data_IF_687907655529
#
_entry.id   IF_687907655529
#
_cell.length_a   1.000
_cell.length_b   1.000
_cell.length_c   1.000
_cell.angle_alpha   90.00
_cell.angle_beta   90.00
_cell.angle_gamma   90.00
#
_symmetry.space_group_name_H-M   'P 1'
#
loop_
_entity.id
_entity.type
_entity.pdbx_description
1 polymer ?
#
# COMPACT_ATOMS: atom_id res chain seq x y z
N UNK A 1 -12.18 22.64 -17.72
CA UNK A 1 -12.90 22.65 -16.42
C UNK A 1 -11.69 23.53 -15.75
N UNK A 2 -12.22 24.80 -15.54
CA UNK A 2 -11.89 26.18 -15.00
C UNK A 2 -11.17 25.52 -13.57
N UNK A 3 -11.57 24.79 -12.76
CA UNK A 3 -10.97 24.19 -11.44
C UNK A 3 -9.60 23.49 -11.82
N UNK A 4 -9.40 23.08 -12.59
CA UNK A 4 -7.53 22.81 -13.48
C UNK A 4 -6.93 23.70 -13.71
N UNK A 5 -7.59 25.02 -13.78
CA UNK A 5 -6.00 25.97 -13.57
C UNK A 5 -5.85 26.86 -11.86
N UNK A 6 -6.46 26.20 -11.03
CA UNK A 6 -6.45 26.24 -9.47
C UNK A 6 -5.34 25.30 -8.90
N UNK A 7 -5.15 25.77 -7.59
CA UNK A 7 -3.97 25.47 -6.76
C UNK A 7 -4.65 23.88 -6.21
N UNK A 8 -4.17 23.15 -5.78
CA UNK A 8 -4.50 21.82 -5.27
C UNK A 8 -3.39 20.76 -5.27
N UNK A 9 -3.84 19.03 -4.86
CA UNK A 9 -2.92 18.09 -5.19
C UNK A 9 -3.57 17.22 -5.72
N UNK A 10 -2.62 16.22 -6.28
CA UNK A 10 -3.04 15.44 -7.73
C UNK A 10 -2.09 13.84 -7.15
N UNK A 11 -2.41 13.40 -7.78
CA UNK A 11 -2.67 11.56 -7.38
C UNK A 11 -2.01 11.16 -8.82
N UNK A 12 -0.92 10.94 -9.07
CA UNK A 12 -0.68 9.68 -10.25
C UNK A 12 -0.54 8.23 -10.15
N UNK A 13 -1.48 7.46 -10.43
CA UNK A 13 -1.82 5.97 -10.59
C UNK A 13 -1.58 5.40 -11.94
N UNK A 14 -0.42 4.19 -11.43
CA UNK A 14 0.16 3.25 -11.99
C UNK A 14 0.33 1.85 -11.82
N UNK A 15 0.50 1.02 -12.66
CA UNK A 15 1.34 -0.22 -11.85
C UNK A 15 2.75 -0.90 -12.49
N UNK A 16 3.25 -1.54 -11.61
CA UNK A 16 4.50 -1.82 -12.28
C UNK A 16 4.29 -2.51 -13.18
N UNK A 17 5.17 -2.18 -14.56
CA UNK A 17 5.12 -3.70 -15.72
C UNK A 17 5.97 -4.67 -14.86
N UNK A 18 7.22 -4.57 -14.40
CA UNK A 18 8.10 -5.65 -13.35
C UNK A 18 7.31 -6.38 -12.52
N UNK A 19 6.60 -5.83 -11.49
CA UNK A 19 6.15 -6.10 -10.28
C UNK A 19 4.66 -6.10 -10.12
N UNK A 20 3.64 -5.96 -11.03
CA UNK A 20 2.34 -6.02 -10.89
C UNK A 20 2.26 -5.04 -9.60
N UNK A 21 2.98 -4.48 -8.73
CA UNK A 21 2.54 -3.41 -7.65
C UNK A 21 1.75 -1.97 -8.11
N UNK A 22 1.05 -2.09 -7.08
CA UNK A 22 0.30 -0.74 -7.45
C UNK A 22 1.30 0.91 -7.03
N UNK A 23 1.29 1.55 -8.14
CA UNK A 23 1.82 2.73 -7.57
C UNK A 23 1.68 4.25 -7.77
N UNK A 24 2.03 4.64 -6.68
CA UNK A 24 1.43 6.25 -7.10
C UNK A 24 2.44 7.64 -6.75
N UNK A 25 2.05 8.07 -7.37
CA UNK A 25 2.76 9.81 -7.28
C UNK A 25 1.87 10.66 -6.78
N UNK A 26 2.13 11.46 -5.61
CA UNK A 26 1.58 12.74 -4.88
C UNK A 26 2.42 13.76 -4.91
N UNK A 27 1.57 14.94 -5.87
CA UNK A 27 2.01 16.11 -6.23
C UNK A 27 1.31 17.40 -5.79
N UNK A 28 1.76 18.32 -5.84
CA UNK A 28 1.17 19.71 -5.39
C UNK A 28 1.15 20.50 -7.07
N UNK A 29 0.28 21.79 -6.57
CA UNK A 29 0.20 22.62 -7.92
C UNK A 29 -0.27 23.69 -7.16
N UNK A 30 0.49 25.02 -7.05
CA UNK A 30 0.05 26.04 -7.11
C UNK A 30 -0.60 26.70 -8.62
N UNK A 31 -1.10 27.75 -8.57
CA UNK A 31 -1.70 28.94 -9.28
C UNK A 31 0.08 29.43 -9.97
N UNK A 32 0.11 29.86 -10.91
CA UNK A 32 1.42 30.09 -11.52
C UNK A 32 0.57 31.71 -12.25
N UNK A 33 2.02 32.57 -12.74
CA UNK A 33 1.80 34.09 -12.99
C UNK A 33 0.91 34.05 -14.39
N UNK A 34 0.97 32.62 -15.20
CA UNK A 34 0.05 32.64 -16.08
C UNK A 34 -1.52 31.91 -16.09
N UNK A 35 -1.57 31.85 -15.16
CA UNK A 35 -2.65 31.25 -14.65
C UNK A 35 -3.23 30.06 -14.72
N UNK A 36 -2.02 29.27 -14.84
CA UNK A 36 -2.13 27.74 -14.78
C UNK A 36 -1.62 27.09 -13.30
N UNK A 37 -2.42 26.45 -13.51
CA UNK A 37 -2.46 25.80 -11.85
C UNK A 37 -1.90 23.75 -11.79
N UNK A 38 -2.94 22.94 -11.49
CA UNK A 38 -3.08 21.69 -11.77
C UNK A 38 -2.61 21.11 -13.26
N UNK A 39 -3.67 21.39 -14.07
CA UNK A 39 -3.49 21.17 -15.44
C UNK A 39 -2.23 20.68 -16.19
N UNK A 40 -1.66 22.39 -15.63
CA UNK A 40 0.12 22.24 -16.82
C UNK A 40 0.79 21.11 -15.78
N UNK A 41 0.64 20.90 -14.84
CA UNK A 41 1.78 19.37 -13.94
C UNK A 41 1.21 18.83 -14.55
N UNK A 42 -0.50 18.32 -14.68
CA UNK A 42 -0.22 17.06 -15.60
C UNK A 42 0.17 16.82 -16.54
N UNK A 43 0.08 17.65 -17.30
CA UNK A 43 1.11 17.99 -18.99
C UNK A 43 2.21 17.77 -18.78
N UNK A 44 3.14 18.58 -17.79
CA UNK A 44 4.64 18.20 -17.77
C UNK A 44 4.64 16.73 -17.23
N UNK A 45 3.49 16.39 -16.34
CA UNK A 45 4.39 14.71 -16.01
C UNK A 45 4.00 13.48 -17.26
N UNK A 46 3.06 14.44 -18.16
CA UNK A 46 2.41 13.46 -19.19
C UNK A 46 3.96 12.99 -20.68
N UNK A 47 4.47 14.70 -20.49
CA UNK A 47 5.34 14.38 -20.91
C UNK A 47 6.77 14.18 -20.90
N UNK A 48 6.56 13.45 -19.54
CA UNK A 48 8.33 13.72 -19.04
C UNK A 48 8.14 11.80 -19.02
N UNK A 49 9.30 11.40 -19.82
CA UNK A 49 9.35 9.46 -20.19
C UNK A 49 9.57 8.92 -19.17
N UNK A 50 10.06 9.62 -17.68
CA UNK A 50 10.54 8.45 -16.42
C UNK A 50 8.80 8.67 -15.74
N UNK A 51 7.91 9.23 -16.58
CA UNK A 51 6.77 8.87 -15.61
C UNK A 51 5.71 8.41 -16.88
N UNK A 52 6.09 7.67 -17.68
CA UNK A 52 4.72 6.91 -18.46
C UNK A 52 4.59 6.16 -17.84
N UNK A 53 4.30 5.98 -16.48
CA UNK A 53 3.79 4.58 -15.66
C UNK A 53 2.02 4.91 -15.23
N UNK A 54 2.07 6.20 -15.32
CA UNK A 54 1.03 6.21 -14.93
C UNK A 54 -0.22 6.19 -15.53
N UNK A 55 -1.54 5.39 -15.63
CA UNK A 55 -2.85 5.92 -16.04
C UNK A 55 -3.76 6.73 -15.93
N UNK A 56 -4.13 6.85 -14.62
CA UNK A 56 -4.95 8.26 -13.92
C UNK A 56 -4.51 8.60 -13.11
N UNK A 57 -5.27 9.63 -13.25
CA UNK A 57 -5.05 10.82 -12.43
C UNK A 57 -6.05 11.36 -11.40
N UNK A 58 -6.30 11.14 -10.39
CA UNK A 58 -7.13 11.90 -9.20
C UNK A 58 -6.57 13.28 -8.60
N UNK A 59 -7.65 14.73 -8.59
CA UNK A 59 -6.94 15.96 -8.71
C UNK A 59 -8.14 16.44 -7.12
N UNK A 60 -7.47 17.10 -6.27
CA UNK A 60 -8.53 17.62 -5.26
C UNK A 60 -8.27 19.25 -4.99
N UNK A 61 -9.01 20.08 -5.39
CA UNK A 61 -8.90 21.51 -5.25
C UNK A 61 -10.04 21.89 -4.73
N UNK A 62 -9.72 23.17 -4.50
CA UNK A 62 -11.42 23.94 -3.97
C UNK A 62 -12.04 25.14 -5.37
N UNK A 63 -13.39 25.25 -5.11
CA UNK A 63 -14.10 26.02 -5.91
C UNK A 63 -13.77 27.25 -5.85
N UNK A 64 -13.06 27.95 -4.77
CA UNK A 64 -13.08 29.35 -4.08
C UNK A 64 -11.35 29.57 -4.69
N UNK A 65 -10.29 28.56 -4.77
CA UNK A 65 -8.79 28.50 -4.64
C UNK A 65 -8.26 29.04 -3.54
N UNK A 66 -9.00 28.67 -2.61
CA UNK A 66 -8.70 28.60 -1.08
C UNK A 66 -7.06 28.38 -0.66
N UNK A 67 -6.76 27.30 -1.15
CA UNK A 67 -5.75 26.67 -1.87
C UNK A 67 -4.48 27.65 -1.55
N UNK A 68 -3.42 28.23 -0.75
CA UNK A 68 -2.26 28.45 -0.79
C UNK A 68 -0.85 27.64 -0.66
N UNK A 69 -0.19 28.11 -1.43
CA UNK A 69 1.79 27.36 -0.86
C UNK A 69 1.33 26.29 0.30
N UNK A 70 1.02 26.95 1.67
CA UNK A 70 1.26 26.54 2.91
C UNK A 70 0.01 25.14 3.07
N UNK A 71 -1.03 25.65 2.49
CA UNK A 71 -1.88 24.33 2.57
C UNK A 71 -1.44 23.04 1.72
N UNK A 72 -1.53 23.65 0.49
CA UNK A 72 -0.87 22.35 -0.68
C UNK A 72 0.30 21.72 -0.27
N UNK A 73 1.14 22.25 0.61
CA UNK A 73 2.48 21.68 0.78
C UNK A 73 1.92 20.92 2.01
N UNK A 74 1.39 20.70 2.95
CA UNK A 74 0.71 20.25 4.19
C UNK A 74 0.03 18.71 3.59
N UNK A 75 -1.07 19.39 2.47
CA UNK A 75 -1.47 17.89 1.94
C UNK A 75 -0.86 16.99 1.41
N UNK A 76 0.27 17.87 0.62
CA UNK A 76 1.27 16.90 -0.12
C UNK A 76 1.67 15.95 1.08
N UNK A 77 2.13 16.33 2.46
CA UNK A 77 3.20 15.89 3.28
C UNK A 77 2.38 14.60 3.66
N UNK A 78 0.96 15.18 4.18
CA UNK A 78 0.10 14.19 4.68
C UNK A 78 -0.07 13.13 4.02
N UNK A 79 -0.95 13.46 3.07
CA UNK A 79 -1.11 12.05 1.89
C UNK A 79 -0.10 11.06 1.94
N UNK A 80 1.16 11.96 1.65
CA UNK A 80 2.65 10.89 1.31
C UNK A 80 2.29 9.80 2.47
N UNK A 81 2.66 10.71 3.99
CA UNK A 81 2.45 9.58 4.89
C UNK A 81 1.66 8.32 5.20
N UNK A 82 0.51 9.38 4.43
CA UNK A 82 -0.49 8.48 4.68
C UNK A 82 -0.42 7.37 3.87
N UNK A 83 -0.29 7.36 2.44
CA UNK A 83 0.01 6.65 1.45
C UNK A 83 1.15 5.57 2.00
N UNK A 84 2.40 5.92 2.64
CA UNK A 84 3.33 5.34 3.08
C UNK A 84 2.73 4.33 4.58
N UNK A 85 2.36 4.93 5.21
CA UNK A 85 1.89 4.56 6.73
C UNK A 85 0.74 3.05 5.85
N UNK A 86 0.07 2.97 5.17
CA UNK A 86 -0.69 2.28 4.58
C UNK A 86 0.12 1.07 3.88
N UNK A 87 1.13 1.34 3.25
CA UNK A 87 1.81 0.29 2.41
C UNK A 87 0.95 -0.38 1.61
N UNK A 88 0.44 0.38 0.63
CA UNK A 88 -1.06 -0.42 -0.30
C UNK A 88 -0.14 -0.04 -1.37
N UNK A 89 0.14 0.96 -1.91
CA UNK A 89 1.11 1.80 -3.14
C UNK A 89 2.54 2.03 -2.66
N UNK A 90 3.56 1.69 -3.79
CA UNK A 90 4.66 2.30 -4.18
C UNK A 90 4.68 3.66 -4.26
N UNK A 91 4.83 4.47 -3.43
CA UNK A 91 5.24 6.24 -3.51
C UNK A 91 6.31 6.50 -3.96
N UNK A 92 6.21 7.09 -5.14
CA UNK A 92 6.95 7.24 -6.29
C UNK A 92 7.92 8.60 -5.77
N UNK A 93 7.32 9.32 -4.79
CA UNK A 93 8.16 10.87 -4.91
C UNK A 93 9.26 10.81 -4.10
N UNK A 94 10.20 11.38 -5.03
CA UNK A 94 11.65 11.34 -4.58
C UNK A 94 12.38 12.15 -3.46
N UNK A 95 11.64 12.50 -2.92
CA UNK A 95 11.58 13.69 -1.63
C UNK A 95 10.70 13.30 -0.70
N UNK A 96 10.96 13.45 0.72
CA UNK A 96 9.93 14.07 1.80
C UNK A 96 9.36 15.21 1.80
N UNK A 97 7.99 15.36 1.20
CA UNK A 97 7.49 16.76 1.39
C UNK A 97 7.73 17.39 2.75
N UNK A 98 7.69 18.87 2.68
CA UNK A 98 7.62 19.70 3.31
C UNK A 98 6.43 19.78 4.35
N UNK A 99 6.07 19.50 5.70
CA UNK A 99 4.90 19.74 6.15
C UNK A 99 4.36 21.09 6.18
N UNK A 100 5.45 22.30 5.80
CA UNK A 100 5.07 23.63 6.10
C UNK A 100 4.94 24.53 7.51
N UNK A 101 4.82 25.31 7.76
CA UNK A 101 4.65 26.23 8.96
C UNK A 101 2.77 26.62 9.22
N UNK A 102 2.43 25.92 9.54
CA UNK A 102 0.88 25.71 9.68
C UNK A 102 0.24 26.09 11.48
N UNK A 103 -0.76 26.91 11.61
CA UNK A 103 -1.67 27.36 12.41
C UNK A 103 -2.47 26.15 12.80
N UNK A 104 -2.28 25.61 14.12
CA UNK A 104 -3.61 24.24 15.17
C UNK A 104 -4.80 24.37 14.15
N UNK A 105 -5.05 26.03 14.26
CA UNK A 105 -7.38 26.39 13.19
C UNK A 105 -7.47 25.45 12.03
N UNK A 106 -5.65 25.96 11.16
CA UNK A 106 -5.83 25.44 9.73
C UNK A 106 -5.42 24.37 9.97
N UNK A 107 -4.56 23.75 10.46
CA UNK A 107 -4.42 21.86 10.75
C UNK A 107 -5.62 21.33 10.66
N UNK A 108 -6.35 22.18 11.90
CA UNK A 108 -7.39 21.32 11.47
C UNK A 108 -8.79 21.37 10.76
N UNK A 109 -8.61 22.49 9.74
CA UNK A 109 -9.60 22.50 8.62
C UNK A 109 -8.54 21.59 7.84
N UNK A 110 -7.89 21.39 7.75
CA UNK A 110 -6.96 20.49 6.42
C UNK A 110 -7.30 18.97 6.85
N UNK A 111 -6.86 18.53 8.04
CA UNK A 111 -7.57 17.46 8.26
C UNK A 111 -8.55 16.74 8.09
N UNK A 112 -9.72 17.96 8.36
CA UNK A 112 -11.09 17.31 8.24
C UNK A 112 -11.30 17.54 6.72
N UNK A 113 -10.81 18.11 5.81
CA UNK A 113 -10.46 17.46 4.23
C UNK A 113 -9.85 16.50 3.63
N UNK A 114 -8.96 16.10 4.17
CA UNK A 114 -7.91 14.72 4.15
C UNK A 114 -9.27 13.62 4.33
N UNK A 115 -10.02 13.26 5.82
CA UNK A 115 -10.71 12.49 5.50
C UNK A 115 -11.86 12.81 4.97
N UNK A 116 -12.58 13.86 4.00
CA UNK A 116 -12.96 13.60 2.88
C UNK A 116 -12.85 12.89 1.45
N UNK A 117 -11.52 13.25 1.46
CA UNK A 117 -10.48 13.18 0.52
C UNK A 117 -10.02 11.32 0.21
N UNK A 118 -10.22 10.84 1.35
CA UNK A 118 -9.95 9.38 2.24
C UNK A 118 -11.10 8.81 1.13
N UNK A 119 -12.75 9.15 1.69
CA UNK A 119 -13.96 8.46 1.47
C UNK A 119 -13.50 8.89 0.16
N UNK A 120 -13.49 9.84 -0.46
CA UNK A 120 -13.63 10.15 -2.35
C UNK A 120 -12.63 9.11 -2.93
N UNK A 121 -11.35 9.15 -2.26
CA UNK A 121 -10.23 8.46 -2.99
C UNK A 121 -11.06 6.94 -2.94
N UNK A 122 -11.23 5.99 -1.82
CA UNK A 122 -12.26 4.87 -1.93
C UNK A 122 -13.16 4.56 -2.54
N UNK A 123 -13.94 5.63 -2.45
CA UNK A 123 -15.17 5.75 -3.51
C UNK A 123 -15.28 5.70 -5.34
N UNK A 124 -13.88 6.28 -5.45
CA UNK A 124 -12.46 5.65 -6.74
C UNK A 124 -12.11 4.82 -6.85
N UNK A 125 -12.03 3.57 -6.06
CA UNK A 125 -11.57 2.38 -6.07
C UNK A 125 -10.02 2.68 -5.53
N UNK A 126 -9.78 3.87 -5.24
CA UNK A 126 -8.22 3.51 -4.68
C UNK A 126 -8.51 3.60 -3.29
N UNK A 127 -7.91 1.91 -2.45
CA UNK A 127 -7.67 2.36 -0.96
C UNK A 127 -6.22 2.78 -0.68
N UNK A 128 -6.35 3.65 -1.04
CA UNK A 128 -4.83 4.40 -0.77
C UNK A 128 -3.93 4.60 0.27
N UNK A 129 -5.46 4.97 1.20
CA UNK A 129 -4.79 5.18 2.80
C UNK A 129 -5.41 4.40 3.59
N UNK A 130 -6.19 2.94 3.43
CA UNK A 130 -6.46 2.47 3.93
C UNK A 130 -5.10 1.53 4.89
N UNK A 131 -5.11 0.50 5.76
CA UNK A 131 -3.70 -0.28 5.72
C UNK A 131 -4.18 -1.30 5.63
N UNK A 132 -3.62 -2.19 5.54
CA UNK A 132 -3.33 -3.87 4.94
C UNK A 132 -4.12 -4.65 6.05
N UNK A 133 -4.17 -4.41 7.32
CA UNK A 133 -4.53 -4.87 8.34
C UNK A 133 -5.44 -4.26 9.18
N UNK A 134 -5.88 -4.15 9.99
CA UNK A 134 -6.80 -3.08 10.70
C UNK A 134 -5.85 -3.47 12.17
N UNK A 135 -4.95 -2.15 12.21
CA UNK A 135 -4.03 -1.82 13.57
C UNK A 135 -5.47 -2.21 14.79
N UNK A 136 -5.62 -2.65 15.40
CA UNK A 136 -6.33 -2.66 16.63
C UNK A 136 -6.32 -1.54 17.41
N UNK A 137 -7.32 -0.58 16.88
CA UNK A 137 -7.84 0.39 17.11
C UNK A 137 -9.40 0.21 17.21
N UNK A 138 -9.88 0.13 18.85
CA UNK A 138 -11.09 0.32 19.43
C UNK A 138 -12.11 1.05 19.17
N UNK A 139 -13.53 0.73 18.72
CA UNK A 139 -14.32 1.67 18.50
C UNK A 139 -15.44 0.90 17.03
N UNK A 140 -15.83 0.46 16.36
CA UNK A 140 -17.47 -0.09 16.73
C UNK A 140 -18.03 0.81 15.52
N UNK A 141 -18.38 0.64 14.37
CA UNK A 141 -19.64 -0.10 13.34
C UNK A 141 -19.04 0.32 12.21
N UNK A 142 -19.76 -0.93 11.18
CA UNK A 142 -20.24 -1.80 10.87
C UNK A 142 -20.12 -3.13 10.45
N UNK A 143 -20.49 -4.01 10.70
CA UNK A 143 -20.67 -5.52 10.08
C UNK A 143 -20.27 -5.85 8.51
N UNK A 144 -19.01 -5.95 8.31
CA UNK A 144 -19.03 -7.30 7.60
C UNK A 144 -18.01 -8.74 7.91
N UNK A 145 -18.86 -9.44 8.58
CA UNK A 145 -18.50 -10.60 9.05
C UNK A 145 -18.12 -11.86 8.04
N UNK A 146 -16.76 -11.95 7.42
CA UNK A 146 -16.38 -13.02 6.70
C UNK A 146 -15.06 -13.15 7.51
N UNK A 147 -14.92 -14.25 8.66
CA UNK A 147 -14.08 -14.51 9.07
C UNK A 147 -12.34 -13.93 8.87
N UNK A 148 -11.79 -13.09 9.21
CA UNK A 148 -10.37 -12.83 9.20
C UNK A 148 -9.45 -13.58 10.02
N UNK A 149 -9.38 -14.87 8.64
CA UNK A 149 -8.76 -16.08 8.96
C UNK A 149 -7.36 -15.97 9.28
N UNK A 150 -6.70 -16.12 10.39
CA UNK A 150 -5.52 -15.76 10.90
C UNK A 150 -5.18 -17.38 10.60
N UNK A 151 -4.02 -17.36 9.57
CA UNK A 151 -3.00 -18.29 9.11
C UNK A 151 -1.44 -18.61 9.70
N UNK A 152 -0.65 -19.74 10.19
CA UNK A 152 0.70 -19.84 10.69
C UNK A 152 1.24 -20.94 9.73
N UNK A 153 2.38 -20.78 9.65
CA UNK A 153 3.36 -21.78 8.60
C UNK A 153 4.55 -21.92 9.48
N UNK A 154 5.01 -23.29 9.78
CA UNK A 154 6.25 -23.59 10.27
C UNK A 154 6.75 -24.60 9.64
N UNK A 155 7.66 -24.47 9.26
CA UNK A 155 8.95 -25.24 8.58
C UNK A 155 10.43 -25.40 8.95
N UNK A 156 11.35 -26.31 9.52
CA UNK A 156 12.71 -26.46 9.43
C UNK A 156 13.12 -26.37 7.95
N UNK A 157 13.87 -25.06 7.72
CA UNK A 157 14.57 -25.11 6.17
C UNK A 157 16.08 -25.75 6.33
N UNK A 158 15.74 -26.30 4.87
CA UNK A 158 17.26 -27.61 4.65
C UNK A 158 18.40 -26.60 4.37
N UNK A 159 17.84 -25.17 4.06
CA UNK A 159 18.92 -24.41 3.25
C UNK A 159 19.84 -23.87 4.58
N UNK A 160 18.93 -22.57 5.30
CA UNK A 160 19.32 -22.14 6.70
C UNK A 160 19.69 -23.27 7.78
N UNK A 161 19.14 -24.00 7.66
CA UNK A 161 18.71 -25.24 9.19
C UNK A 161 17.79 -24.85 10.40
N UNK A 162 17.71 -23.31 10.16
CA UNK A 162 16.58 -22.74 10.80
C UNK A 162 15.26 -22.91 10.99
N UNK A 163 14.21 -22.77 11.94
CA UNK A 163 12.59 -23.13 12.10
C UNK A 163 12.33 -21.46 11.18
N UNK A 164 11.54 -21.63 10.38
CA UNK A 164 10.92 -20.31 9.77
C UNK A 164 9.38 -20.76 9.89
N UNK A 165 8.75 -19.73 10.76
CA UNK A 165 7.77 -19.33 11.95
C UNK A 165 7.39 -17.81 10.94
N UNK A 166 6.14 -18.29 10.24
CA UNK A 166 5.24 -16.66 9.57
C UNK A 166 3.90 -16.87 9.77
N UNK A 167 3.21 -15.71 10.31
CA UNK A 167 1.87 -15.63 10.12
C UNK A 167 0.84 -15.01 9.06
N UNK A 168 0.19 -15.10 8.48
CA UNK A 168 -0.79 -14.59 8.18
C UNK A 168 -2.12 -14.52 7.99
N UNK A 169 -2.67 -13.75 7.76
CA UNK A 169 -3.75 -13.15 7.76
C UNK A 169 -4.97 -12.89 6.27
N UNK A 170 -5.72 -14.19 6.23
CA UNK A 170 -6.65 -14.20 5.06
C UNK A 170 -7.75 -13.32 4.60
N UNK A 171 -7.94 -12.32 4.07
CA UNK A 171 -8.47 -10.84 3.46
C UNK A 171 -9.66 -11.22 2.60
N UNK A 172 -10.42 -10.23 2.04
CA UNK A 172 -11.34 -10.21 0.87
C UNK A 172 -10.16 -10.16 0.22
N UNK A 173 -8.99 -9.38 0.19
CA UNK A 173 -8.21 -8.71 -0.78
C UNK A 173 -7.09 -9.76 -1.10
N UNK A 174 -6.77 -11.09 -0.04
CA UNK A 174 -5.85 -12.22 -0.71
C UNK A 174 -5.48 -12.36 0.76
N UNK A 175 -4.21 -11.68 1.19
CA UNK A 175 -3.39 -12.56 2.29
C UNK A 175 -2.02 -11.72 2.42
N UNK A 176 -2.28 -11.32 3.89
CA UNK A 176 -0.98 -10.86 4.26
C UNK A 176 -0.51 -11.06 5.19
N UNK A 177 0.86 -11.17 4.80
CA UNK A 177 2.09 -11.82 5.75
C UNK A 177 2.13 -10.47 6.76
N UNK A 178 2.01 -10.93 8.05
CA UNK A 178 1.77 -9.96 9.29
C UNK A 178 3.65 -9.70 9.02
N UNK A 179 4.26 -8.45 9.86
CA UNK A 179 5.18 -7.88 10.61
C UNK A 179 5.31 -9.07 11.69
N UNK A 180 6.65 -9.38 11.87
CA UNK A 180 6.86 -10.37 12.95
C UNK A 180 7.09 -11.69 12.50
N UNK A 181 7.03 -12.03 11.49
CA UNK A 181 6.96 -12.95 10.77
C UNK A 181 8.67 -12.89 10.34
N UNK A 182 9.21 -14.53 10.27
CA UNK A 182 10.33 -14.99 10.43
C UNK A 182 10.44 -15.26 9.04
N UNK A 183 11.57 -14.79 7.94
CA UNK A 183 11.59 -14.93 7.10
C UNK A 183 12.83 -15.35 6.43
N UNK A 184 12.60 -16.82 5.45
CA UNK A 184 14.36 -16.75 4.92
C UNK A 184 14.63 -16.38 4.44
N UNK A 185 16.53 -16.46 4.59
CA UNK A 185 16.87 -15.61 4.15
C UNK A 185 17.83 -16.11 2.44
N UNK A 186 17.49 -17.50 2.43
CA UNK A 186 18.60 -18.26 1.64
C UNK A 186 17.33 -18.31 0.81
N UNK A 187 17.57 -17.54 -0.52
CA UNK A 187 16.30 -18.14 -2.16
C UNK A 187 16.95 -19.67 -2.36
N UNK A 188 15.92 -20.12 -2.93
CA UNK A 188 16.28 -21.05 -3.81
C UNK A 188 16.67 -20.78 -4.86
N UNK A 189 16.83 -21.71 -6.01
CA UNK A 189 17.36 -20.96 -7.46
C UNK A 189 15.82 -21.09 -8.47
N UNK A 190 15.02 -21.81 -8.04
CA UNK A 190 13.61 -21.37 -8.12
C UNK A 190 12.93 -20.73 -8.18
N UNK A 191 13.38 -19.77 -7.06
CA UNK A 191 12.14 -18.85 -6.88
C UNK A 191 11.59 -18.09 -7.98
N UNK A 192 9.98 -18.25 -7.90
CA UNK A 192 9.51 -17.03 -9.02
C UNK A 192 10.45 -15.54 -8.96
N UNK A 193 10.58 -15.03 -10.34
CA UNK A 193 11.28 -13.45 -10.26
C UNK A 193 10.38 -12.39 -9.63
N UNK A 194 9.46 -12.31 -9.78
CA UNK A 194 8.46 -11.58 -8.81
C UNK A 194 8.47 -11.49 -7.82
N UNK A 195 8.85 -12.87 -7.04
CA UNK A 195 8.69 -12.63 -5.34
C UNK A 195 9.75 -13.10 -5.15
N UNK A 196 11.08 -12.98 -5.86
CA UNK A 196 12.58 -12.62 -5.77
C UNK A 196 12.82 -10.67 -5.61
N UNK A 197 12.31 -10.47 -6.24
CA UNK A 197 11.87 -9.20 -6.50
C UNK A 197 11.17 -8.33 -5.60
N UNK A 198 10.00 -9.00 -5.01
CA UNK A 198 9.87 -8.23 -3.28
C UNK A 198 10.53 -8.34 -2.14
N UNK A 199 10.56 -10.18 -2.40
CA UNK A 199 12.13 -10.03 -0.84
C UNK A 199 13.00 -9.19 -0.93
N UNK A 200 14.14 -9.18 -1.97
CA UNK A 200 14.88 -7.60 -2.02
C UNK A 200 14.06 -6.27 -1.60
N UNK A 201 13.32 -5.86 -1.65
CA UNK A 201 12.49 -4.70 -1.11
C UNK A 201 11.78 -4.78 0.34
N UNK A 202 11.46 -6.02 0.37
CA UNK A 202 10.88 -6.05 1.55
C UNK A 202 12.16 -5.26 2.77
N UNK A 203 11.21 -5.15 3.58
CA UNK A 203 12.10 -4.25 4.90
C UNK A 203 12.56 -6.27 5.93
N UNK A 204 13.50 -6.58 5.79
CA UNK A 204 13.85 -7.40 6.58
C UNK A 204 15.08 -7.23 7.54
N UNK A 205 15.03 -7.72 9.02
CA UNK A 205 16.32 -7.49 9.76
C UNK A 205 16.98 -8.46 9.63
N UNK A 206 18.47 -8.60 10.39
CA UNK A 206 19.73 -9.35 10.35
C UNK A 206 19.05 -10.74 10.94
N UNK A 207 17.83 -11.02 12.06
CA UNK A 207 17.85 -11.99 12.19
C UNK A 207 16.13 -12.64 11.22
N UNK A 208 16.03 -12.39 9.82
CA UNK A 208 15.41 -13.01 9.11
C UNK A 208 13.72 -12.33 9.44
N UNK A 209 13.99 -10.97 10.07
CA UNK A 209 12.46 -10.46 10.82
C UNK A 209 11.96 -9.62 9.84
N UNK A 210 10.66 -10.22 9.65
CA UNK A 210 9.82 -9.32 8.57
C UNK A 210 9.46 -7.94 9.41
N UNK A 211 9.67 -6.80 8.99
CA UNK A 211 9.16 -5.27 9.94
C UNK A 211 8.11 -4.62 8.92
N UNK A 212 7.11 -5.20 8.43
CA UNK A 212 6.06 -4.46 7.00
C UNK A 212 5.20 -5.86 6.79
N UNK A 213 3.68 -5.23 6.94
CA UNK A 213 2.60 -6.52 6.67
C UNK A 213 2.72 -6.33 5.20
N UNK A 214 2.57 -7.29 3.97
CA UNK A 214 2.86 -7.50 2.89
C UNK A 214 1.57 -8.13 2.39
N UNK A 215 1.10 -7.65 1.40
CA UNK A 215 -0.20 -8.41 0.67
C UNK A 215 -0.06 -9.07 -0.67
N UNK A 216 -0.34 -10.32 -0.40
CA UNK A 216 -0.29 -11.32 -2.11
C UNK A 216 -1.64 -11.44 -2.48
N UNK A 217 -1.63 -11.73 -3.56
CA UNK A 217 -2.99 -12.22 -4.05
C UNK A 217 -3.36 -13.84 -4.58
N UNK A 218 -2.49 -14.25 -3.66
CA UNK A 218 -2.08 -15.93 -3.90
C UNK A 218 -1.53 -16.29 -2.65
N UNK A 219 -1.91 -17.43 -1.92
CA UNK A 219 -1.65 -18.18 -0.33
C UNK A 219 -0.04 -18.81 -0.76
N UNK A 220 0.09 -18.88 -2.40
CA UNK A 220 1.39 -19.45 -2.63
C UNK A 220 2.32 -18.64 -2.69
N UNK A 221 2.13 -17.70 -3.36
CA UNK A 221 2.99 -16.63 -3.26
C UNK A 221 3.37 -15.96 -1.88
N UNK A 222 2.10 -15.92 -0.94
CA UNK A 222 3.31 -15.13 0.22
C UNK A 222 3.61 -16.54 1.35
N UNK A 223 3.31 -17.71 0.97
CA UNK A 223 4.70 -19.03 0.95
C UNK A 223 5.50 -18.82 0.84
N UNK A 224 5.70 -18.92 -0.83
CA UNK A 224 7.02 -18.57 -1.23
C UNK A 224 7.99 -17.28 -0.77
N UNK A 225 7.61 -16.55 -0.59
CA UNK A 225 7.73 -15.35 0.03
C UNK A 225 8.39 -15.30 1.76
N UNK A 226 7.60 -16.69 2.19
CA UNK A 226 8.24 -16.82 3.38
C UNK A 226 9.43 -17.75 3.54
N UNK A 227 9.21 -18.42 2.49
CA UNK A 227 10.09 -20.05 2.15
C UNK A 227 11.34 -19.82 1.08
N UNK A 228 11.07 -18.58 0.62
CA UNK A 228 12.35 -18.40 -0.47
C UNK A 228 12.31 -19.34 -1.33
N UNK A 229 11.56 -19.87 -1.73
CA UNK A 229 10.88 -20.82 -2.95
C UNK A 229 9.89 -21.33 -3.34
N UNK A 230 9.98 -22.55 -4.15
CA UNK A 230 8.29 -23.09 -4.37
C UNK A 230 7.76 -23.58 -3.06
N UNK A 231 6.67 -23.63 -3.26
CA UNK A 231 5.56 -24.03 -1.97
C UNK A 231 3.85 -24.24 -2.30
N UNK A 232 3.21 -25.13 -2.21
CA UNK A 232 1.92 -25.26 -2.09
C UNK A 232 1.40 -24.27 -0.71
N UNK A 233 0.41 -23.06 -1.28
CA UNK A 233 0.57 -22.01 0.20
C UNK A 233 -0.75 -22.95 0.62
N UNK A 234 -1.24 -23.97 -0.35
CA UNK A 234 -3.02 -23.65 0.32
C UNK A 234 -2.86 -25.32 1.74
N UNK A 235 -1.75 -25.97 1.71
CA UNK A 235 -0.93 -27.36 2.59
C UNK A 235 -0.58 -26.51 3.69
N UNK A 236 0.44 -25.67 3.09
CA UNK A 236 1.18 -24.84 4.78
C UNK A 236 0.95 -24.19 5.96
N UNK A 237 -0.20 -22.91 5.33
CA UNK A 237 -0.97 -22.24 5.77
C UNK A 237 -1.75 -22.83 6.46
N UNK A 238 -1.44 -23.07 7.78
CA UNK A 238 -2.41 -23.99 8.42
C UNK A 238 -3.53 -22.65 9.39
N UNK A 239 -4.37 -23.24 10.43
CA UNK A 239 -4.87 -22.14 11.14
C UNK A 239 -4.28 -22.39 12.80
N UNK A 240 -4.49 -21.71 14.16
CA UNK A 240 -3.79 -22.97 15.04
C UNK A 240 -4.40 -24.09 15.39
N UNK A 241 -5.37 -24.77 14.84
CA UNK A 241 -6.10 -25.95 15.35
C UNK A 241 -5.35 -26.88 14.12
N UNK A 242 -4.19 -26.45 13.69
CA UNK A 242 -3.58 -27.26 12.74
C UNK A 242 -4.21 -27.60 11.44
N UNK A 243 -5.62 -27.08 10.93
CA UNK A 243 -6.36 -27.53 9.80
C UNK A 243 -5.53 -26.20 8.58
N UNK A 244 -5.17 -26.95 7.12
CA UNK A 244 -4.81 -26.38 6.20
C UNK A 244 -5.37 -25.55 5.77
N UNK A 245 -5.30 -24.53 4.94
CA UNK A 245 -6.19 -23.72 3.90
C UNK A 245 -7.10 -24.62 2.83
N UNK A 246 -6.27 -25.56 2.38
CA UNK A 246 -7.19 -26.45 1.67
C UNK A 246 -8.58 -27.45 2.45
N UNK A 247 -8.11 -27.72 3.56
CA UNK A 247 -9.27 -28.28 4.14
C UNK A 247 -10.37 -27.25 4.11
N UNK A 248 -9.96 -25.82 4.67
CA UNK A 248 -11.20 -25.09 5.16
C UNK A 248 -11.61 -24.42 3.13
N UNK A 249 -10.83 -23.98 2.48
CA UNK A 249 -12.04 -23.98 1.21
C UNK A 249 -12.41 -25.03 1.01
N UNK A 250 -11.83 -26.45 0.87
CA UNK A 250 -13.25 -27.49 0.78
C UNK A 250 -14.37 -27.75 1.80
N UNK A 251 -13.92 -27.10 2.94
CA UNK A 251 -15.30 -27.30 3.63
C UNK A 251 -16.41 -26.09 3.55
N UNK A 252 -15.75 -24.50 2.53
CA UNK A 252 -16.47 -23.78 2.59
C UNK A 252 -17.52 -23.91 1.07
N UNK A 253 -16.99 -24.53 0.56
CA UNK A 253 -17.97 -25.19 -1.04
C UNK A 253 -18.56 -26.07 -1.06
N UNK A 254 -18.97 -26.51 0.63
CA UNK A 254 -20.02 -27.73 0.38
C UNK A 254 -21.08 -27.64 1.59
#
# INVERSE_FOLDING_TARGET
REDLSQSGVYFLFGTSDQTDDNIVYIGQAGVRKNGEGLLYRLIEHKRNPDKDYWTEAVVFTTTNNSFGPTEISYLENRFCRLAIEANRYVVKNGNDPSPGNITEEKESELEEFIDYAKIVMGALGHKLFEPLTDKPQAAITEEVSEEELLLFMKRKSRKSGQVIEASCKRTNEGFVVLQGSHIETIDSESIPPGIKGRRQRAKIDENGILQENILFRSPSYAAAFVIGGHVNGLVEWKTKDGVSLKEIENSEEN
#
